data_IF_373625961732
#
_entry.id   IF_373625961732
#
_cell.length_a   1.000
_cell.length_b   1.000
_cell.length_c   1.000
_cell.angle_alpha   90.00
_cell.angle_beta   90.00
_cell.angle_gamma   90.00
#
_symmetry.space_group_name_H-M   'P 1'
#
loop_
_entity.id
_entity.type
_entity.pdbx_description
1 polymer ?
#
# COMPACT_ATOMS: atom_id res chain seq x y z
N UNK A 1 -5.62 8.10 -18.10
CA UNK A 1 -6.69 8.77 -17.01
C UNK A 1 -7.62 7.66 -17.03
N UNK A 2 -7.58 7.01 -15.73
CA UNK A 2 -8.47 6.14 -15.18
C UNK A 2 -9.59 6.62 -15.13
N UNK A 3 -10.79 6.03 -15.70
CA UNK A 3 -11.90 6.20 -16.12
C UNK A 3 -12.54 6.43 -14.74
N UNK A 4 -13.63 7.26 -14.86
CA UNK A 4 -14.76 7.30 -13.22
C UNK A 4 -15.10 6.46 -12.92
N UNK A 5 -15.37 5.57 -13.48
CA UNK A 5 -15.85 3.99 -13.15
C UNK A 5 -14.85 2.95 -12.47
N UNK A 6 -13.78 3.41 -12.79
CA UNK A 6 -12.62 2.68 -12.20
C UNK A 6 -12.12 3.02 -10.44
N UNK A 7 -12.21 4.60 -10.42
CA UNK A 7 -12.27 5.21 -9.38
C UNK A 7 -13.27 4.89 -8.32
N UNK A 8 -14.47 4.74 -8.81
CA UNK A 8 -15.51 4.53 -7.93
C UNK A 8 -15.39 2.87 -7.52
N UNK A 9 -15.37 2.20 -8.38
CA UNK A 9 -14.36 0.74 -8.02
C UNK A 9 -13.40 0.75 -6.74
N UNK A 10 -12.78 1.55 -6.56
CA UNK A 10 -11.99 1.18 -5.68
C UNK A 10 -12.07 2.13 -4.44
N UNK A 11 -13.70 2.74 -4.24
CA UNK A 11 -14.20 3.24 -3.23
C UNK A 11 -14.81 2.15 -2.81
N UNK A 12 -15.83 1.31 -3.52
CA UNK A 12 -17.03 0.55 -2.71
C UNK A 12 -16.33 -0.52 -2.85
N UNK A 13 -14.94 -1.02 -3.20
CA UNK A 13 -14.05 -2.51 -2.95
C UNK A 13 -13.52 -1.76 -1.34
N UNK A 14 -13.20 -0.76 -0.92
CA UNK A 14 -12.64 -0.59 0.44
C UNK A 14 -13.41 -0.36 1.46
N UNK A 15 -14.85 -0.20 0.84
CA UNK A 15 -15.82 -0.26 1.73
C UNK A 15 -16.46 -1.63 2.27
N UNK A 16 -16.02 -2.36 1.46
CA UNK A 16 -16.93 -3.68 1.34
C UNK A 16 -18.17 -3.91 0.19
N UNK A 17 -18.65 -3.04 -0.34
CA UNK A 17 -19.68 -2.65 -1.42
C UNK A 17 -18.93 -3.34 -2.98
N UNK A 18 -19.16 -5.06 -2.28
CA UNK A 18 -18.60 -5.26 -3.37
C UNK A 18 -19.73 -5.72 -4.87
N UNK A 19 -20.76 -5.54 -4.32
CA UNK A 19 -21.96 -5.56 -5.78
C UNK A 19 -22.05 -4.38 -6.60
N UNK A 20 -21.81 -3.39 -5.62
CA UNK A 20 -21.37 -2.30 -6.38
C UNK A 20 -20.06 -1.93 -6.89
N UNK A 21 -19.51 -2.29 -6.65
CA UNK A 21 -17.68 -2.61 -7.13
C UNK A 21 -17.63 -3.62 -8.89
N UNK A 22 -18.15 -4.61 -8.60
CA UNK A 22 -18.71 -4.79 -9.88
C UNK A 22 -19.29 -4.10 -10.88
N UNK A 23 -20.60 -3.86 -10.22
CA UNK A 23 -21.15 -2.72 -11.32
C UNK A 23 -20.42 -1.60 -11.80
N UNK A 24 -19.55 -1.09 -11.09
CA UNK A 24 -18.55 -0.10 -11.99
C UNK A 24 -17.59 -0.44 -12.74
N UNK A 25 -17.10 -1.66 -12.61
CA UNK A 25 -16.18 -2.62 -13.34
C UNK A 25 -16.77 -2.98 -14.59
N UNK A 26 -18.14 -3.55 -14.82
CA UNK A 26 -19.11 -3.90 -15.73
C UNK A 26 -19.14 -2.80 -16.62
N UNK A 27 -19.64 -1.32 -16.25
CA UNK A 27 -19.92 -0.06 -16.50
C UNK A 27 -18.68 0.13 -17.42
N UNK A 28 -17.19 0.11 -16.99
CA UNK A 28 -16.11 0.28 -17.23
C UNK A 28 -15.81 -0.75 -18.58
N UNK A 29 -16.16 -1.71 -18.62
CA UNK A 29 -15.97 -2.71 -19.86
C UNK A 29 -16.87 -2.63 -20.95
N UNK A 30 -18.06 -1.45 -20.71
CA UNK A 30 -18.57 -1.41 -21.80
C UNK A 30 -17.96 0.12 -22.66
N UNK A 31 -17.89 0.72 -22.02
CA UNK A 31 -16.91 2.21 -22.74
C UNK A 31 -15.33 0.64 -23.30
N UNK A 32 -14.17 0.08 -22.78
CA UNK A 32 -13.19 -0.53 -22.91
C UNK A 32 -13.67 -1.95 -23.26
N UNK A 33 -14.19 -2.68 -23.97
CA UNK A 33 -14.25 -3.70 -23.79
C UNK A 33 -13.22 -4.82 -24.29
N UNK A 34 -12.01 -4.02 -24.67
CA UNK A 34 -10.72 -4.93 -24.10
C UNK A 34 -9.74 -4.67 -23.66
N UNK A 35 -10.33 -3.61 -22.30
CA UNK A 35 -9.25 -3.92 -21.08
C UNK A 35 -9.23 -4.60 -20.28
N UNK A 36 -7.86 -5.77 -20.51
CA UNK A 36 -7.94 -6.80 -19.51
C UNK A 36 -7.63 -6.57 -17.88
N UNK A 37 -7.13 -5.39 -17.59
CA UNK A 37 -7.18 -4.58 -16.16
C UNK A 37 -8.42 -4.37 -15.58
N UNK A 38 -9.57 -4.27 -16.11
CA UNK A 38 -10.47 -4.30 -16.00
C UNK A 38 -11.23 -5.81 -15.61
N UNK A 39 -11.59 -6.75 -16.95
CA UNK A 39 -11.32 -7.85 -16.16
C UNK A 39 -10.81 -8.85 -15.35
N UNK A 40 -9.55 -8.59 -15.16
CA UNK A 40 -8.59 -8.85 -13.62
C UNK A 40 -9.15 -8.48 -12.21
N UNK A 41 -9.51 -7.34 -13.06
CA UNK A 41 -9.96 -6.62 -11.06
C UNK A 41 -11.77 -7.03 -11.00
N UNK A 42 -12.53 -7.27 -12.12
CA UNK A 42 -13.65 -8.18 -11.96
C UNK A 42 -13.31 -9.65 -11.43
N UNK A 43 -12.84 -10.52 -11.90
CA UNK A 43 -12.51 -12.03 -11.89
C UNK A 43 -12.22 -11.89 -10.26
N UNK A 44 -11.42 -11.00 -9.43
CA UNK A 44 -10.71 -11.07 -8.44
C UNK A 44 -12.10 -10.69 -7.19
N UNK A 45 -13.38 -10.16 -7.80
CA UNK A 45 -14.58 -10.31 -6.95
C UNK A 45 -15.71 -11.25 -7.21
N UNK A 46 -15.30 -12.35 -8.82
CA UNK A 46 -16.54 -13.01 -9.36
C UNK A 46 -15.60 -13.85 -9.71
N UNK A 47 -15.45 -15.15 -9.19
CA UNK A 47 -15.28 -16.41 -9.92
C UNK A 47 -15.46 -16.94 -11.10
N UNK A 48 -16.69 -16.70 -11.48
CA UNK A 48 -17.44 -17.35 -12.26
C UNK A 48 -16.93 -16.42 -14.11
N UNK A 49 -15.93 -15.25 -13.82
CA UNK A 49 -15.88 -14.46 -14.82
C UNK A 49 -14.61 -15.14 -15.93
N UNK A 50 -14.32 -16.31 -15.50
CA UNK A 50 -13.18 -17.27 -16.22
C UNK A 50 -13.89 -17.82 -16.76
N UNK A 51 -14.38 -18.11 -17.93
CA UNK A 51 -15.18 -18.57 -18.77
C UNK A 51 -14.98 -19.10 -20.35
N UNK A 52 -14.72 -19.74 -21.48
CA UNK A 52 -14.03 -19.69 -22.37
C UNK A 52 -14.30 -18.65 -23.27
N UNK A 53 -15.52 -18.06 -23.19
CA UNK A 53 -15.40 -16.43 -24.00
C UNK A 53 -14.61 -15.38 -23.85
N UNK A 54 -14.15 -15.19 -22.42
CA UNK A 54 -12.96 -14.59 -21.79
C UNK A 54 -11.55 -15.19 -22.15
N UNK A 55 -11.28 -16.22 -21.91
CA UNK A 55 -10.33 -16.80 -22.77
C UNK A 55 -10.11 -16.75 -24.22
N UNK A 56 -11.08 -17.16 -25.08
CA UNK A 56 -10.64 -16.82 -26.44
C UNK A 56 -10.35 -15.41 -27.34
N UNK A 57 -11.19 -14.51 -26.06
CA UNK A 57 -10.90 -12.43 -26.16
C UNK A 57 -9.40 -12.47 -25.38
N UNK A 58 -9.12 -13.00 -24.61
CA UNK A 58 -7.65 -12.88 -24.06
C UNK A 58 -7.28 -12.69 -25.04
N UNK A 59 -6.81 -14.68 -25.69
CA UNK A 59 -5.68 -14.38 -26.80
C UNK A 59 -6.15 -13.69 -28.11
N UNK A 60 -6.82 -13.71 -28.13
CA UNK A 60 -7.34 -12.28 -29.14
C UNK A 60 -6.54 -11.05 -28.98
N UNK A 61 -6.57 -10.61 -27.89
CA UNK A 61 -6.27 -9.07 -27.46
C UNK A 61 -4.85 -9.00 -27.08
N UNK A 62 -4.15 -9.68 -27.04
CA UNK A 62 -2.47 -9.94 -26.49
C UNK A 62 -1.52 -10.69 -28.00
N UNK A 63 -2.64 -10.93 -28.91
CA UNK A 63 -1.86 -11.27 -30.20
C UNK A 63 -2.38 -10.20 -31.10
N UNK A 64 -2.43 -8.96 -30.81
CA UNK A 64 -2.67 -8.10 -31.35
C UNK A 64 -1.16 -7.01 -31.69
N UNK A 65 -0.90 -6.80 -32.64
CA UNK A 65 0.48 -5.97 -32.92
C UNK A 65 0.37 -4.56 -32.07
N UNK A 66 -0.74 -3.96 -32.14
CA UNK A 66 -1.37 -2.61 -31.49
C UNK A 66 -1.37 -3.36 -29.68
N UNK A 67 -0.94 -4.11 -29.38
CA UNK A 67 -1.33 -4.40 -27.74
C UNK A 67 -0.71 -3.38 -26.73
N UNK A 68 -1.37 -3.02 -25.76
CA UNK A 68 -0.40 -2.00 -24.77
C UNK A 68 0.15 -3.45 -23.92
N UNK A 69 1.35 -2.92 -23.30
CA UNK A 69 1.78 -3.58 -22.75
C UNK A 69 1.19 -3.64 -21.12
N UNK A 70 0.46 -3.09 -20.44
CA UNK A 70 -0.60 -3.38 -19.87
C UNK A 70 -1.52 -4.69 -19.98
N UNK A 71 -2.18 -4.40 -21.08
CA UNK A 71 -3.26 -5.15 -21.62
C UNK A 71 -2.26 -6.62 -21.75
N UNK A 72 -1.21 -6.84 -22.12
CA UNK A 72 -0.25 -7.66 -22.08
C UNK A 72 -0.02 -8.51 -20.82
N UNK A 73 0.21 -7.76 -19.99
CA UNK A 73 0.67 -7.70 -18.45
C UNK A 73 -0.59 -8.85 -17.89
N UNK A 74 -1.94 -7.68 -17.63
CA UNK A 74 -3.46 -8.48 -17.38
C UNK A 74 -3.41 -9.39 -18.28
N UNK A 75 -3.46 -9.73 -19.40
CA UNK A 75 -3.83 -11.05 -20.32
C UNK A 75 -3.36 -12.04 -19.85
N UNK A 76 -1.70 -11.82 -19.77
CA UNK A 76 -0.78 -12.90 -19.19
C UNK A 76 -1.50 -13.54 -17.76
N UNK A 77 -1.59 -12.44 -16.53
CA UNK A 77 -1.97 -12.79 -15.42
C UNK A 77 -3.34 -13.65 -15.73
N UNK A 78 -4.51 -13.34 -16.50
CA UNK A 78 -5.39 -14.04 -16.42
C UNK A 78 -5.44 -15.10 -17.22
N UNK A 79 -4.74 -15.58 -18.28
CA UNK A 79 -4.22 -16.89 -18.75
C UNK A 79 -3.79 -17.48 -17.82
N UNK A 80 -2.70 -17.62 -16.89
CA UNK A 80 -2.52 -17.84 -15.42
C UNK A 80 -3.28 -18.47 -14.75
N UNK A 81 -4.49 -17.47 -14.51
CA UNK A 81 -5.72 -18.20 -14.07
C UNK A 81 -6.24 -19.28 -14.37
N UNK A 82 -6.78 -19.01 -15.78
CA UNK A 82 -7.09 -20.49 -16.12
C UNK A 82 -6.12 -21.67 -15.84
N UNK A 83 -4.78 -21.55 -15.69
CA UNK A 83 -4.39 -22.89 -16.22
C UNK A 83 -3.78 -23.32 -15.01
N UNK A 84 -4.22 -22.45 -13.94
CA UNK A 84 -4.00 -23.04 -12.38
C UNK A 84 -5.43 -23.42 -12.06
N UNK A 85 -6.58 -22.81 -12.92
CA UNK A 85 -7.77 -23.84 -12.38
C UNK A 85 -7.97 -25.06 -13.07
N UNK A 86 -7.25 -25.17 -14.26
CA UNK A 86 -6.68 -26.79 -15.09
C UNK A 86 -5.74 -27.76 -14.28
N UNK A 87 -4.88 -27.21 -13.31
CA UNK A 87 -4.08 -27.76 -12.60
C UNK A 87 -2.75 -27.88 -13.07
N UNK A 88 -2.76 -27.13 -14.65
CA UNK A 88 -1.33 -26.77 -15.12
C UNK A 88 -0.11 -25.88 -14.39
N UNK A 89 0.15 -26.32 -13.30
CA UNK A 89 1.39 -25.12 -13.10
C UNK A 89 2.50 -25.08 -13.68
N UNK A 90 2.92 -25.89 -14.58
CA UNK A 90 4.34 -25.24 -15.37
C UNK A 90 3.64 -24.09 -16.40
N UNK A 91 2.27 -24.28 -16.97
CA UNK A 91 1.75 -23.64 -17.76
C UNK A 91 1.47 -22.14 -17.27
N UNK A 92 1.14 -22.07 -15.69
CA UNK A 92 0.41 -21.20 -15.00
C UNK A 92 2.00 -20.42 -14.53
N UNK A 93 2.93 -21.09 -14.19
CA UNK A 93 4.47 -20.45 -13.93
C UNK A 93 4.33 -19.07 -14.70
N UNK A 94 4.84 -20.05 -16.15
CA UNK A 94 5.38 -19.12 -17.29
C UNK A 94 4.19 -17.78 -17.69
N UNK A 95 2.96 -18.00 -17.22
CA UNK A 95 2.04 -17.14 -17.75
C UNK A 95 2.92 -15.83 -16.64
N UNK A 96 2.62 -16.31 -15.51
CA UNK A 96 2.92 -15.03 -14.11
C UNK A 96 3.95 -14.93 -14.61
N UNK A 97 5.55 -15.33 -14.97
CA UNK A 97 6.64 -14.97 -15.52
C UNK A 97 6.31 -13.81 -16.21
N UNK A 98 5.70 -14.19 -17.30
CA UNK A 98 5.69 -12.85 -18.91
C UNK A 98 4.71 -11.92 -18.51
N UNK A 99 3.38 -12.01 -17.69
CA UNK A 99 3.01 -11.09 -17.07
C UNK A 99 3.61 -9.85 -16.22
N UNK A 100 4.47 -10.73 -15.57
CA UNK A 100 5.48 -9.59 -14.49
C UNK A 100 6.50 -8.85 -15.48
N UNK A 101 6.91 -9.38 -16.35
CA UNK A 101 7.69 -9.25 -17.00
C UNK A 101 7.53 -7.55 -17.63
N UNK A 102 6.00 -7.38 -17.93
CA UNK A 102 5.46 -6.82 -19.45
C UNK A 102 5.17 -5.61 -17.81
N UNK A 103 4.92 -5.87 -16.31
CA UNK A 103 4.49 -4.88 -15.44
C UNK A 103 6.19 -4.13 -15.04
N UNK A 104 7.15 -5.15 -15.21
CA UNK A 104 8.12 -4.36 -14.74
C UNK A 104 8.74 -3.23 -16.18
N UNK A 105 8.68 -3.81 -17.20
CA UNK A 105 8.59 -2.86 -17.92
C UNK A 105 7.94 -1.78 -18.29
N UNK A 106 6.48 -1.91 -18.22
CA UNK A 106 6.04 -0.17 -18.07
C UNK A 106 6.08 0.85 -16.43
N UNK A 107 6.95 0.22 -15.64
CA UNK A 107 6.89 0.57 -14.25
C UNK A 107 8.69 0.79 -13.70
N UNK A 108 9.45 0.16 -14.36
CA UNK A 108 10.99 0.30 -14.23
C UNK A 108 11.50 1.54 -14.00
N UNK A 109 11.19 2.81 -14.68
CA UNK A 109 11.76 3.86 -14.03
C UNK A 109 11.02 4.66 -12.74
N UNK A 110 10.02 3.58 -12.26
CA UNK A 110 9.54 4.07 -11.32
C UNK A 110 9.74 3.25 -10.10
N UNK A 111 10.16 1.96 -10.26
CA UNK A 111 10.45 0.97 -9.27
C UNK A 111 12.31 1.43 -9.09
N UNK A 112 13.14 1.75 -10.39
CA UNK A 112 14.37 2.42 -10.09
C UNK A 112 14.59 3.36 -9.11
N UNK A 113 13.84 4.54 -9.14
CA UNK A 113 13.46 5.51 -8.43
C UNK A 113 13.13 5.01 -6.90
N UNK A 114 12.53 4.01 -6.83
CA UNK A 114 12.12 3.72 -5.62
C UNK A 114 13.22 2.71 -4.83
N UNK A 115 13.44 1.72 -5.38
CA UNK A 115 14.89 1.68 -5.26
C UNK A 115 16.24 2.24 -4.79
N UNK A 116 16.02 3.07 -5.37
CA UNK A 116 17.35 4.16 -5.10
C UNK A 116 16.60 5.16 -3.68
N UNK A 117 15.91 5.11 -3.90
CA UNK A 117 14.77 5.96 -2.01
C UNK A 117 15.30 4.64 -1.21
N UNK A 118 14.86 3.65 -1.25
CA UNK A 118 14.95 2.75 -0.10
C UNK A 118 16.22 2.09 0.17
N UNK A 119 17.36 2.01 -0.62
CA UNK A 119 18.53 1.87 -0.72
C UNK A 119 19.89 2.61 -0.73
N UNK A 120 19.48 3.74 -1.23
CA UNK A 120 20.60 4.89 -1.41
C UNK A 120 20.36 5.98 -0.34
N UNK A 121 18.65 6.83 -0.05
CA UNK A 121 18.38 7.93 0.61
C UNK A 121 17.87 7.60 1.65
N UNK A 122 17.26 6.43 2.24
CA UNK A 122 16.31 6.46 3.59
C UNK A 122 17.51 5.90 4.68
N UNK A 123 18.53 4.86 4.27
CA UNK A 123 19.15 4.65 5.27
C UNK A 123 20.45 5.79 5.66
N UNK A 124 20.39 7.22 4.77
CA UNK A 124 21.18 8.32 5.12
C UNK A 124 20.54 9.51 5.42
N UNK A 125 18.91 8.88 6.01
CA UNK A 125 17.78 10.02 6.10
C UNK A 125 18.92 11.36 7.71
N UNK A 126 19.06 10.55 8.34
CA UNK A 126 19.75 11.26 9.60
C UNK A 126 20.48 12.16 8.80
N UNK A 127 21.56 12.09 7.74
CA UNK A 127 22.70 12.68 7.52
C UNK A 127 22.02 14.21 6.63
N UNK A 128 21.13 13.62 6.29
CA UNK A 128 20.76 14.26 4.87
C UNK A 128 19.66 15.97 5.39
N UNK A 129 18.51 15.27 6.54
CA UNK A 129 18.09 15.95 7.14
C UNK A 129 18.38 16.19 8.52
N UNK A 130 17.76 17.86 8.70
CA UNK A 130 18.59 18.28 10.14
C UNK A 130 16.85 18.85 10.31
N UNK A 131 16.23 18.60 11.87
CA UNK A 131 15.22 19.65 12.12
C UNK A 131 15.46 20.79 12.73
N UNK A 132 14.95 21.82 12.59
CA UNK A 132 15.33 23.11 12.91
C UNK A 132 14.56 22.66 14.77
N UNK A 133 15.70 23.33 15.56
CA UNK A 133 15.48 23.42 17.35
C UNK A 133 14.79 24.17 17.08
N UNK A 134 13.63 23.22 18.42
CA UNK A 134 12.27 24.60 18.76
C UNK A 134 12.67 24.34 20.63
N UNK A 135 12.20 25.21 20.88
CA UNK A 135 11.95 25.10 22.77
C UNK A 135 10.91 24.35 22.96
N UNK A 136 10.10 24.05 22.11
CA UNK A 136 8.69 23.05 22.31
C UNK A 136 9.26 21.42 23.23
N UNK A 137 8.39 21.84 24.37
CA UNK A 137 8.55 20.75 25.12
C UNK A 137 7.90 19.47 25.17
N UNK A 138 7.50 18.49 24.26
CA UNK A 138 6.58 17.32 24.03
C UNK A 138 6.82 16.41 24.73
N UNK A 139 7.41 16.57 26.15
CA UNK A 139 7.41 15.27 26.94
C UNK A 139 5.89 14.68 27.49
N UNK A 140 4.83 15.48 27.02
CA UNK A 140 3.70 15.21 27.40
C UNK A 140 2.92 14.29 26.84
N UNK A 141 3.41 14.57 25.42
CA UNK A 141 3.56 13.36 24.05
C UNK A 141 4.16 12.01 24.32
N UNK A 142 2.84 11.43 24.71
CA UNK A 142 3.78 9.97 24.81
C UNK A 142 3.16 8.62 23.59
N UNK A 143 3.25 9.31 22.11
CA UNK A 143 3.23 8.08 21.43
C UNK A 143 3.56 6.55 21.14
N UNK A 144 3.03 5.86 20.67
CA UNK A 144 3.70 4.55 20.20
C UNK A 144 3.85 4.18 18.78
N UNK A 145 4.98 4.10 18.35
CA UNK A 145 5.55 3.78 17.16
C UNK A 145 5.53 2.39 17.42
N UNK A 146 4.92 1.63 15.98
CA UNK A 146 5.12 0.36 15.66
C UNK A 146 5.73 0.10 14.49
N UNK A 147 6.86 -0.69 14.35
CA UNK A 147 8.05 -0.78 13.58
C UNK A 147 8.28 -1.93 12.80
N UNK A 148 8.57 -2.62 11.80
CA UNK A 148 8.98 -4.11 11.91
C UNK A 148 8.89 -4.06 9.95
N UNK A 149 9.01 -5.32 9.63
CA UNK A 149 8.80 -5.86 8.47
C UNK A 149 6.87 -5.92 8.02
N UNK A 150 7.08 -6.17 6.58
CA UNK A 150 5.56 -6.06 6.22
C UNK A 150 4.84 -7.05 6.92
N UNK A 151 3.50 -7.91 7.03
CA UNK A 151 3.18 -8.64 7.63
C UNK A 151 3.81 -9.46 9.24
N UNK A 152 4.39 -8.70 9.61
CA UNK A 152 4.99 -9.28 11.19
C UNK A 152 3.50 -8.87 12.38
N UNK A 153 2.45 -8.73 11.82
CA UNK A 153 1.44 -9.02 12.82
C UNK A 153 1.27 -7.38 13.48
N UNK A 154 1.56 -6.65 12.90
CA UNK A 154 1.52 -4.93 13.53
C UNK A 154 0.26 -4.21 13.85
N UNK A 155 -0.69 -4.57 12.61
CA UNK A 155 -1.98 -4.40 13.22
C UNK A 155 -2.54 -5.11 14.14
N UNK A 156 -1.90 -6.34 14.45
CA UNK A 156 -3.20 -7.06 15.60
C UNK A 156 -2.32 -6.62 16.35
N UNK A 157 -1.06 -5.55 17.11
CA UNK A 157 -0.42 -5.72 17.97
C UNK A 157 -1.23 -4.02 17.88
N UNK A 158 -1.17 -3.14 17.34
CA UNK A 158 -1.62 -2.23 17.62
C UNK A 158 -3.18 -2.29 17.95
N UNK A 159 -4.24 -3.05 17.20
CA UNK A 159 -5.56 -2.97 17.91
C UNK A 159 -5.27 -3.84 19.63
N UNK A 160 -4.58 -4.40 20.16
CA UNK A 160 -4.36 -4.98 20.98
C UNK A 160 -4.29 -3.58 21.92
N UNK A 161 -3.10 -2.67 21.73
CA UNK A 161 -2.40 -1.46 22.09
C UNK A 161 -3.96 -0.91 22.17
N UNK A 162 -4.30 -0.32 21.41
CA UNK A 162 -5.44 0.43 21.55
C UNK A 162 -7.28 0.11 21.94
N UNK A 163 -7.48 -1.55 22.43
CA UNK A 163 -8.51 -1.77 23.18
C UNK A 163 -8.14 -2.11 24.77
N UNK A 164 -6.94 -1.51 25.37
CA UNK A 164 -6.56 -1.24 26.59
C UNK A 164 -7.49 -0.64 27.16
N UNK A 165 -7.57 -0.86 28.91
CA UNK A 165 -8.32 0.10 29.38
C UNK A 165 -8.66 1.80 29.38
N UNK A 166 -7.62 2.33 28.38
CA UNK A 166 -8.06 3.18 27.95
C UNK A 166 -7.54 3.60 26.59
N UNK A 167 -8.68 4.00 25.91
CA UNK A 167 -8.96 4.04 24.49
C UNK A 167 -7.26 4.73 24.20
N UNK A 168 -6.84 4.06 22.92
CA UNK A 168 -5.88 5.06 22.16
C UNK A 168 -6.02 4.99 20.96
N UNK A 169 -6.11 6.38 20.70
CA UNK A 169 -6.18 6.72 19.04
C UNK A 169 -5.27 5.68 18.16
N UNK A 170 -5.42 5.49 17.39
CA UNK A 170 -4.89 4.41 16.02
C UNK A 170 -5.01 4.89 15.19
N UNK A 171 -3.18 5.67 15.08
CA UNK A 171 -3.10 6.21 13.72
C UNK A 171 -2.67 5.78 12.35
N UNK A 172 -2.69 3.88 12.51
CA UNK A 172 -2.66 3.30 11.39
C UNK A 172 -1.34 3.65 10.50
N UNK A 173 -1.10 3.84 9.78
CA UNK A 173 0.29 3.65 8.98
C UNK A 173 -0.07 5.42 8.14
N UNK A 174 0.03 6.55 9.04
CA UNK A 174 0.05 7.31 8.56
C UNK A 174 1.03 8.20 7.48
N UNK A 175 1.66 7.39 7.33
CA UNK A 175 3.12 8.08 6.40
C UNK A 175 3.88 9.52 6.60
N UNK A 176 3.35 10.23 7.92
CA UNK A 176 3.71 11.49 7.71
C UNK A 176 5.14 11.80 8.10
N UNK A 177 6.20 10.92 9.12
CA UNK A 177 7.41 10.30 8.64
C UNK A 177 7.94 10.49 7.39
N UNK A 178 7.91 10.05 6.65
CA UNK A 178 8.21 9.45 5.10
C UNK A 178 7.44 10.59 4.10
N UNK A 179 6.50 11.25 4.61
CA UNK A 179 6.20 12.42 3.21
C UNK A 179 6.29 13.82 4.01
N UNK A 180 6.85 14.29 5.09
CA UNK A 180 6.79 15.64 6.12
C UNK A 180 8.69 15.89 6.39
N UNK A 181 9.37 14.52 6.66
CA UNK A 181 10.54 14.84 6.97
C UNK A 181 11.62 15.66 6.66
N UNK A 182 11.62 15.64 4.87
CA UNK A 182 12.62 15.92 4.32
C UNK A 182 12.45 17.68 4.24
N UNK A 183 11.53 18.23 5.02
CA UNK A 183 10.69 19.81 5.01
C UNK A 183 11.74 20.27 6.60
N UNK A 184 12.17 19.50 6.84
CA UNK A 184 13.47 19.74 8.10
C UNK A 184 11.89 20.56 9.27
N UNK A 185 11.20 20.74 8.94
CA UNK A 185 9.87 20.96 10.11
C UNK A 185 9.22 20.41 11.14
N UNK A 186 9.64 20.69 12.44
CA UNK A 186 8.35 19.74 13.53
C UNK A 186 7.40 20.35 13.42
N UNK A 187 7.09 21.45 13.46
CA UNK A 187 5.68 21.75 13.15
C UNK A 187 4.30 21.48 12.46
N UNK A 188 5.06 20.92 11.08
CA UNK A 188 4.51 20.63 9.85
C UNK A 188 4.04 18.86 10.36
N UNK A 189 4.99 18.40 10.90
CA UNK A 189 4.95 17.14 11.44
C UNK A 189 3.83 16.99 12.92
N UNK A 190 3.98 17.99 13.44
CA UNK A 190 2.65 18.27 14.87
C UNK A 190 1.36 18.14 14.10
N UNK A 191 1.57 19.32 13.46
CA UNK A 191 0.15 19.43 12.89
C UNK A 191 -0.59 18.64 11.80
N UNK A 192 0.22 17.81 10.89
CA UNK A 192 -0.48 16.51 10.53
C UNK A 192 -0.65 14.93 11.18
N UNK A 193 -0.26 15.47 12.54
CA UNK A 193 -0.88 14.48 13.70
C UNK A 193 -1.94 14.97 13.92
N UNK A 194 -2.22 16.37 13.90
CA UNK A 194 -3.35 16.87 14.75
C UNK A 194 -4.59 17.16 13.64
N UNK A 195 -4.27 16.99 12.53
CA UNK A 195 -5.18 16.65 11.46
C UNK A 195 -5.50 15.81 11.06
N UNK A 196 -5.43 14.53 11.89
CA UNK A 196 -5.79 13.66 11.96
C UNK A 196 -6.12 12.93 12.77
N UNK A 197 -6.62 13.79 14.16
CA UNK A 197 -7.07 13.34 15.37
C UNK A 197 -6.11 12.41 16.10
N UNK A 198 -4.79 12.87 15.86
CA UNK A 198 -4.28 11.73 17.04
C UNK A 198 -3.33 12.77 17.93
N UNK A 199 -3.26 14.33 17.66
CA UNK A 199 -2.93 14.68 18.74
C UNK A 199 -4.16 15.98 19.02
N UNK A 200 -4.43 16.04 20.51
CA UNK A 200 -5.32 17.04 21.14
C UNK A 200 -4.61 17.30 22.13
N UNK A 201 -5.04 19.02 22.27
CA UNK A 201 -4.29 19.35 23.27
C UNK A 201 -4.23 19.49 24.97
N UNK A 202 -4.62 18.01 25.38
CA UNK A 202 -4.98 17.49 26.55
C UNK A 202 -3.24 17.20 26.93
N UNK A 203 -3.37 17.02 28.28
CA UNK A 203 -2.33 16.46 28.90
C UNK A 203 -1.83 14.93 28.94
N UNK A 204 -0.59 14.51 28.65
CA UNK A 204 -0.25 13.46 28.65
C UNK A 204 -1.15 12.61 27.33
N UNK A 205 -0.74 12.75 26.31
CA UNK A 205 -1.55 12.13 25.35
C UNK A 205 -0.92 11.26 24.20
N UNK A 206 -1.49 10.16 24.56
CA UNK A 206 -1.14 8.45 24.05
C UNK A 206 -1.91 8.29 22.25
N UNK A 207 -0.81 8.06 21.31
CA UNK A 207 -1.56 7.72 19.73
C UNK A 207 -0.33 7.08 19.36
N UNK A 208 -1.50 5.55 18.52
CA UNK A 208 -0.13 5.29 18.28
C UNK A 208 -0.35 5.26 16.60
N UNK A 209 1.14 5.27 16.02
CA UNK A 209 1.21 4.81 14.27
C UNK A 209 2.46 4.08 14.33
N UNK A 210 1.71 3.16 13.10
CA UNK A 210 2.09 1.57 12.59
C UNK A 210 2.50 1.96 10.75
N UNK A 211 3.25 3.05 10.75
CA UNK A 211 3.78 3.13 9.67
C UNK A 211 4.96 2.25 9.37
N UNK A 212 5.33 0.95 8.96
CA UNK A 212 6.10 0.16 9.47
C UNK A 212 7.93 0.73 8.67
N UNK A 213 8.23 1.60 8.24
CA UNK A 213 9.22 2.34 8.16
C UNK A 213 9.60 3.35 8.64
N UNK A 214 8.87 3.48 10.04
CA UNK A 214 9.06 4.38 10.95
C UNK A 214 10.80 4.03 11.50
N UNK A 215 11.10 3.28 11.59
CA UNK A 215 12.45 2.68 11.58
C UNK A 215 13.40 3.50 11.39
N UNK A 216 13.28 3.94 10.01
CA UNK A 216 14.39 4.98 9.92
C UNK A 216 13.90 6.35 10.31
N UNK A 217 13.57 6.55 10.86
CA UNK A 217 13.06 7.81 11.62
C UNK A 217 12.95 8.12 12.96
N UNK A 218 13.74 6.55 13.43
CA UNK A 218 13.34 6.47 15.45
C UNK A 218 14.45 7.86 16.29
N UNK A 219 15.22 8.41 15.33
CA UNK A 219 16.09 9.71 15.65
C UNK A 219 14.59 10.70 16.04
N UNK A 220 14.13 11.37 14.60
CA UNK A 220 13.66 12.56 14.42
C UNK A 220 12.44 12.64 15.45
N UNK A 221 11.95 10.94 15.83
CA UNK A 221 10.71 10.66 16.16
C UNK A 221 11.27 10.62 17.97
N UNK A 222 12.41 10.54 18.29
CA UNK A 222 13.04 10.89 19.65
C UNK A 222 13.37 12.29 19.73
N UNK A 223 13.49 13.02 19.12
CA UNK A 223 13.61 14.47 18.69
C UNK A 223 12.40 15.44 18.88
N UNK A 224 11.31 14.83 17.96
CA UNK A 224 9.77 15.37 18.67
C UNK A 224 9.35 15.32 19.86
N UNK A 225 9.35 13.48 19.74
CA UNK A 225 8.51 12.98 20.98
C UNK A 225 9.59 12.21 21.61
N UNK A 226 10.16 12.79 22.72
CA UNK A 226 11.53 12.68 23.68
C UNK A 226 10.78 11.26 24.23
N UNK A 227 9.01 11.30 24.80
CA UNK A 227 8.82 10.14 25.34
C UNK A 227 7.93 9.28 24.83
N UNK A 228 8.04 9.48 23.14
CA UNK A 228 7.85 8.06 22.39
C UNK A 228 7.74 6.85 22.81
N UNK A 229 7.51 5.55 22.61
CA UNK A 229 7.85 4.44 22.81
C UNK A 229 7.88 3.72 21.34
N UNK A 230 8.82 2.87 21.04
CA UNK A 230 8.68 1.92 20.00
C UNK A 230 8.59 1.00 19.71
N UNK A 231 8.01 -0.14 19.51
CA UNK A 231 7.69 -1.06 19.14
C UNK A 231 8.03 -1.99 17.96
N UNK A 232 9.35 -2.73 18.23
CA UNK A 232 9.74 -3.60 17.28
C UNK A 232 8.70 -4.92 17.21
N UNK A 233 7.79 -5.26 15.73
CA UNK A 233 7.15 -6.37 15.58
C UNK A 233 8.32 -7.01 14.73
N UNK A 234 7.96 -8.66 15.30
CA UNK A 234 9.23 -9.95 14.74
C UNK A 234 8.94 -10.41 14.59
N UNK A 235 8.95 -11.50 13.13
CA UNK A 235 8.28 -12.56 13.16
C UNK A 235 8.93 -13.71 12.26
N UNK A 236 9.00 -14.69 12.20
CA UNK A 236 10.06 -15.41 11.25
C UNK A 236 9.88 -15.16 9.80
N UNK A 237 10.70 -15.18 9.04
CA UNK A 237 10.77 -14.62 7.88
C UNK A 237 9.96 -15.46 6.82
N UNK A 238 10.07 -17.22 7.50
CA UNK A 238 9.82 -18.15 6.69
C UNK A 238 8.28 -18.27 7.06
N UNK A 239 7.60 -17.65 8.00
CA UNK A 239 6.21 -17.55 8.25
C UNK A 239 5.64 -16.47 7.85
N UNK A 240 5.98 -15.42 6.60
CA UNK A 240 5.50 -14.01 6.77
C UNK A 240 5.34 -14.38 5.35
#
# INVERSE_FOLDING_TARGET
MQSHAVKDYNIYAKLGHFQEAVKCLQRALKDKPNDLETFYMLHRLEENVLDSTLKNKITKVISDDGCTKMNLAYGNLLLAKFEQQAGNYEKEFNYLLKGHDYFFQTKSTKFEKELKYWFDILPRIEEIVSLKKTDDNNHHLKPIFIVGFPRCGSTLIEKVIASGAKHIPMGEETGIFNTLIHQGSRTKILEAYQQRNLLQSASDYTFTDKSLENFFYIKFIKEIFPSAKVINCTRDILSS
#
